data_IF_316318574199
#
_entry.id   IF_316318574199
#
_cell.length_a   1.000
_cell.length_b   1.000
_cell.length_c   1.000
_cell.angle_alpha   90.00
_cell.angle_beta   90.00
_cell.angle_gamma   90.00
#
_symmetry.space_group_name_H-M   'P 1'
#
loop_
_entity.id
_entity.type
_entity.pdbx_description
1 polymer ?
#
# COMPACT_ATOMS: atom_id res chain seq x y z
N UNK A 1 3.12 -17.62 -17.48
CA UNK A 1 2.54 -16.89 -18.47
C UNK A 1 0.77 -16.55 -17.92
N UNK A 2 0.82 -15.88 -16.75
CA UNK A 2 -1.03 -15.46 -16.72
C UNK A 2 -1.46 -13.96 -17.22
N UNK A 3 -1.65 -14.09 -18.24
CA UNK A 3 -2.15 -13.61 -18.98
C UNK A 3 -3.60 -11.99 -18.03
N UNK A 4 -3.27 -10.95 -17.89
CA UNK A 4 -4.05 -10.28 -16.96
C UNK A 4 -3.92 -10.67 -15.47
N UNK A 5 -2.70 -10.45 -15.12
CA UNK A 5 -2.24 -10.80 -13.59
C UNK A 5 -2.74 -9.69 -12.42
N UNK A 6 -2.93 -9.78 -11.15
CA UNK A 6 -2.94 -8.74 -10.08
C UNK A 6 -1.42 -8.82 -9.86
N UNK A 7 -1.01 -7.68 -10.74
CA UNK A 7 0.38 -6.65 -10.01
C UNK A 7 0.05 -6.79 -8.52
N UNK A 8 0.41 -7.67 -7.43
CA UNK A 8 0.72 -7.51 -6.12
C UNK A 8 2.12 -7.11 -6.06
N UNK A 9 2.29 -6.95 -4.49
CA UNK A 9 3.53 -6.50 -3.95
C UNK A 9 4.64 -7.56 -4.46
N UNK A 10 5.77 -7.38 -5.10
CA UNK A 10 7.07 -7.53 -5.05
C UNK A 10 7.85 -7.76 -3.65
N UNK A 11 8.85 -8.78 -3.41
CA UNK A 11 9.20 -8.38 -2.08
C UNK A 11 10.75 -8.77 -1.88
N UNK A 12 11.52 -8.65 -0.93
CA UNK A 12 13.23 -8.82 -1.13
C UNK A 12 13.31 -10.53 -1.15
N UNK A 13 13.38 -11.00 -2.04
CA UNK A 13 13.99 -12.31 -2.26
C UNK A 13 15.59 -12.40 -2.08
N UNK A 14 15.69 -12.62 -0.78
CA UNK A 14 17.35 -13.36 -1.12
C UNK A 14 17.25 -14.71 -1.30
N UNK A 15 18.00 -15.03 -2.48
CA UNK A 15 17.85 -16.84 -2.90
C UNK A 15 18.91 -17.52 -1.98
N UNK A 16 19.13 -17.41 -0.93
CA UNK A 16 19.37 -18.15 0.19
C UNK A 16 18.56 -19.47 0.70
N UNK A 17 18.39 -20.60 0.96
CA UNK A 17 17.42 -21.64 1.52
C UNK A 17 17.81 -21.75 2.97
N UNK A 18 16.76 -20.30 3.11
CA UNK A 18 17.09 -20.02 5.07
C UNK A 18 15.65 -20.43 6.10
N UNK A 19 14.86 -20.47 5.23
CA UNK A 19 13.34 -20.24 5.56
C UNK A 19 12.54 -21.74 5.27
N UNK A 20 12.25 -22.58 6.27
CA UNK A 20 11.33 -23.57 5.77
C UNK A 20 9.88 -23.19 5.48
N UNK A 21 8.87 -23.54 4.49
CA UNK A 21 8.27 -23.58 4.15
C UNK A 21 7.20 -23.52 5.59
N UNK A 22 6.27 -22.53 5.61
CA UNK A 22 5.12 -22.33 7.01
C UNK A 22 4.22 -21.04 6.07
N UNK A 23 2.89 -21.48 7.43
CA UNK A 23 2.03 -20.96 7.06
C UNK A 23 1.91 -19.20 7.04
N UNK A 24 2.99 -18.37 7.67
CA UNK A 24 3.58 -17.13 7.81
C UNK A 24 4.16 -17.03 6.57
N UNK A 25 5.02 -17.88 5.50
CA UNK A 25 5.98 -18.06 4.48
C UNK A 25 5.32 -17.88 3.18
N UNK A 26 4.14 -18.91 3.37
CA UNK A 26 3.08 -19.11 2.44
C UNK A 26 2.03 -17.84 2.28
N UNK A 27 1.78 -17.07 3.50
CA UNK A 27 0.84 -16.56 3.57
C UNK A 27 1.16 -15.11 2.80
N UNK A 28 2.67 -14.49 3.04
CA UNK A 28 3.18 -13.38 2.85
C UNK A 28 4.09 -13.75 1.33
N UNK A 29 4.43 -15.00 1.16
CA UNK A 29 4.72 -15.29 -0.68
C UNK A 29 3.31 -15.11 -1.41
N UNK A 30 2.34 -14.80 -0.70
CA UNK A 30 0.80 -15.41 -1.74
C UNK A 30 -0.15 -14.49 -1.72
N UNK A 31 -0.09 -13.60 -0.48
CA UNK A 31 -1.34 -12.61 -0.68
C UNK A 31 -0.29 -11.05 0.02
N UNK A 32 0.75 -10.95 0.29
CA UNK A 32 1.53 -9.87 0.86
C UNK A 32 2.56 -9.33 -0.33
N UNK A 33 3.41 -10.47 -0.42
CA UNK A 33 4.62 -10.35 -1.78
C UNK A 33 4.58 -11.39 -2.84
N UNK A 34 4.16 -11.63 -3.65
CA UNK A 34 4.18 -12.27 -4.90
C UNK A 34 5.44 -11.20 -6.12
N UNK A 35 6.66 -11.91 -5.92
CA UNK A 35 7.37 -12.10 -6.42
C UNK A 35 8.50 -10.68 -7.01
N UNK A 36 8.58 -9.67 -6.20
CA UNK A 36 10.37 -9.01 -6.22
C UNK A 36 10.09 -7.56 -5.84
N UNK A 37 10.28 -6.65 -4.84
CA UNK A 37 9.64 -5.42 -3.79
C UNK A 37 8.40 -3.93 -4.43
N UNK A 38 8.25 -3.07 -3.90
CA UNK A 38 7.08 -2.46 -3.29
C UNK A 38 6.48 -1.95 -4.75
N UNK A 39 5.07 -1.19 -4.52
CA UNK A 39 4.52 -0.32 -5.64
C UNK A 39 5.31 0.94 -5.54
N UNK A 40 5.90 1.55 -6.79
CA UNK A 40 6.35 2.89 -7.54
C UNK A 40 5.84 3.85 -6.44
N UNK A 41 4.94 4.44 -6.54
CA UNK A 41 4.43 5.29 -6.13
C UNK A 41 4.14 5.65 -4.71
N UNK A 42 4.08 4.41 -3.71
CA UNK A 42 3.81 4.00 -2.77
C UNK A 42 5.65 4.23 -2.23
N UNK A 43 6.75 3.59 -2.59
CA UNK A 43 8.02 3.66 -2.23
C UNK A 43 8.89 5.42 -2.69
N UNK A 44 8.33 5.93 -3.47
CA UNK A 44 9.22 6.76 -3.81
C UNK A 44 8.24 8.04 -3.24
N UNK A 45 7.11 8.28 -3.39
CA UNK A 45 6.27 8.85 -2.99
C UNK A 45 5.91 9.49 -1.10
N UNK A 46 5.49 7.97 -0.93
CA UNK A 46 5.17 8.50 0.31
C UNK A 46 5.73 7.84 1.17
N UNK A 47 7.02 7.29 1.03
CA UNK A 47 8.55 6.99 1.49
C UNK A 47 7.78 5.41 2.53
N UNK A 48 6.96 4.40 1.89
CA UNK A 48 6.75 2.98 2.69
C UNK A 48 7.63 2.03 2.27
N UNK A 49 8.35 1.92 3.42
CA UNK A 49 9.55 0.95 3.40
C UNK A 49 9.15 -0.35 4.34
N UNK A 50 7.65 -0.59 4.05
CA UNK A 50 7.31 -2.29 4.71
C UNK A 50 5.83 -1.33 4.38
N UNK A 51 5.29 -3.18 3.45
CA UNK A 51 3.74 -3.46 3.14
C UNK A 51 3.18 -4.13 4.37
N UNK A 52 4.27 -4.70 5.36
CA UNK A 52 3.39 -5.22 6.19
C UNK A 52 3.71 -4.93 8.15
N UNK A 53 2.89 -5.81 8.92
CA UNK A 53 3.49 -4.98 10.48
C UNK A 53 2.85 -6.33 11.35
N UNK A 54 3.85 -7.01 12.09
CA UNK A 54 3.38 -7.81 12.90
C UNK A 54 2.38 -6.69 14.04
N UNK A 55 2.01 -7.95 14.36
CA UNK A 55 1.24 -7.23 15.56
C UNK A 55 2.64 -7.62 16.89
N UNK A 56 2.10 -6.42 18.22
CA UNK A 56 3.47 -6.78 19.25
C UNK A 56 3.47 -8.23 19.87
N UNK A 57 2.36 -9.23 19.87
CA UNK A 57 2.26 -10.24 20.43
C UNK A 57 2.36 -11.47 19.57
N UNK A 58 2.77 -11.04 17.59
CA UNK A 58 3.33 -12.10 16.63
C UNK A 58 1.84 -12.72 16.34
N UNK A 59 0.81 -12.18 16.98
CA UNK A 59 -0.62 -13.48 16.51
C UNK A 59 -0.62 -13.07 15.21
N UNK A 60 -0.75 -11.93 14.50
CA UNK A 60 -0.93 -11.46 13.37
C UNK A 60 -0.61 -10.66 12.77
N UNK A 61 -1.06 -10.47 11.41
CA UNK A 61 0.26 -9.28 9.94
C UNK A 61 -0.75 -8.37 9.73
N UNK A 62 -1.03 -7.51 10.30
CA UNK A 62 -1.57 -6.50 8.95
C UNK A 62 -0.35 -6.34 7.81
N UNK A 63 -1.21 -6.01 6.54
CA UNK A 63 -0.48 -5.41 5.88
C UNK A 63 -1.21 -4.91 4.70
N UNK A 64 -0.85 -4.63 3.54
CA UNK A 64 -1.29 -3.68 2.23
C UNK A 64 -1.36 -4.72 0.98
N UNK A 65 -2.56 -4.87 0.46
CA UNK A 65 -2.35 -5.56 -0.86
C UNK A 65 -2.93 -4.22 -1.84
N UNK A 66 -2.05 -4.12 -3.02
CA UNK A 66 -2.15 -3.07 -4.27
C UNK A 66 -2.70 -4.13 -5.16
N UNK A 67 -3.62 -3.39 -5.99
CA UNK A 67 -3.88 -3.75 -7.20
C UNK A 67 -3.98 -2.77 -8.85
N UNK A 68 -2.72 -2.70 -9.23
CA UNK A 68 -1.89 -2.03 -10.04
C UNK A 68 -2.55 -2.57 -11.72
N UNK A 69 -3.44 -3.23 -11.63
CA UNK A 69 -4.43 -3.64 -13.19
C UNK A 69 -4.71 -2.40 -13.80
N UNK A 70 -5.16 -1.38 -12.97
CA UNK A 70 -6.10 0.13 -13.77
C UNK A 70 -4.65 1.04 -14.45
N UNK A 71 -3.80 0.99 -13.53
CA UNK A 71 -2.39 1.90 -13.59
C UNK A 71 -1.83 1.97 -14.88
N UNK A 72 -1.36 2.34 -15.94
CA UNK A 72 -0.77 2.25 -17.09
C UNK A 72 0.75 1.84 -16.91
N UNK A 73 1.56 1.08 -18.22
CA UNK A 73 2.19 0.70 -18.14
C UNK A 73 2.90 1.68 -18.68
N UNK A 74 4.35 1.76 -18.42
CA UNK A 74 4.95 2.67 -19.65
C UNK A 74 6.79 2.06 -20.04
N UNK A 75 7.02 2.07 -21.31
CA UNK A 75 8.36 1.26 -21.61
C UNK A 75 9.54 1.59 -21.47
N UNK A 76 10.17 1.25 -20.58
CA UNK A 76 11.43 1.66 -19.54
C UNK A 76 12.69 1.23 -20.76
N UNK A 77 13.66 1.93 -21.24
CA UNK A 77 14.54 0.86 -22.27
C UNK A 77 16.12 0.52 -20.89
N UNK A 78 16.29 -0.83 -20.60
CA UNK A 78 17.31 -0.76 -20.03
C UNK A 78 18.79 -0.88 -21.34
N UNK A 79 20.10 0.08 -20.50
CA UNK A 79 21.04 0.39 -21.34
C UNK A 79 22.12 -0.76 -20.51
N UNK A 80 22.15 -1.24 -19.40
CA UNK A 80 23.00 -1.65 -18.79
C UNK A 80 23.31 -3.37 -19.90
N UNK A 81 22.38 -3.75 -20.20
CA UNK A 81 23.00 -5.26 -21.55
C UNK A 81 23.57 -4.59 -22.58
N UNK A 82 24.39 -5.05 -23.13
CA UNK A 82 24.83 -5.06 -24.40
C UNK A 82 24.23 -5.00 -25.70
N UNK A 83 22.58 -5.25 -25.71
CA UNK A 83 21.70 -5.28 -26.19
C UNK A 83 20.78 -4.80 -25.26
N UNK A 84 20.16 -3.59 -26.08
CA UNK A 84 18.72 -2.41 -25.26
C UNK A 84 17.90 -3.53 -24.96
N UNK A 85 17.51 -3.72 -23.50
CA UNK A 85 15.91 -4.66 -23.54
C UNK A 85 14.67 -3.73 -23.21
N UNK A 86 13.64 -3.70 -23.24
CA UNK A 86 12.32 -2.95 -22.82
C UNK A 86 11.76 -3.89 -21.87
N UNK A 87 11.50 -3.05 -20.76
CA UNK A 87 11.07 -3.81 -19.88
C UNK A 87 9.77 -2.58 -19.52
N UNK A 88 8.11 -3.01 -18.96
CA UNK A 88 7.30 -2.38 -18.75
C UNK A 88 6.82 -1.65 -17.25
N UNK A 89 6.69 -0.96 -16.91
CA UNK A 89 6.87 0.25 -15.57
C UNK A 89 5.81 0.72 -15.15
N UNK A 90 5.35 0.13 -13.72
CA UNK A 90 3.97 0.88 -13.77
C UNK A 90 3.78 2.34 -13.16
N UNK A 91 3.24 3.22 -13.98
CA UNK A 91 3.63 4.00 -13.47
C UNK A 91 2.31 4.99 -14.32
N UNK A 92 1.66 5.80 -13.01
CA UNK A 92 0.61 6.18 -13.19
C UNK A 92 0.91 7.95 -13.49
N UNK A 93 0.39 8.58 -14.33
CA UNK A 93 0.56 9.62 -15.14
C UNK A 93 -0.41 10.45 -14.37
N UNK A 94 -0.07 12.28 -14.05
CA UNK A 94 -0.77 13.10 -13.42
C UNK A 94 -2.66 13.20 -13.76
N UNK A 95 -3.20 12.85 -13.17
CA UNK A 95 -4.86 12.52 -13.89
C UNK A 95 -5.34 10.91 -14.01
N UNK A 96 -4.42 9.84 -14.75
CA UNK A 96 -4.65 8.45 -14.88
C UNK A 96 -4.51 8.05 -13.54
N UNK A 97 -5.39 6.81 -13.04
CA UNK A 97 -5.81 5.97 -12.33
C UNK A 97 -4.64 5.18 -11.21
N UNK A 98 -4.37 5.17 -9.81
CA UNK A 98 -3.85 4.56 -9.05
C UNK A 98 -3.86 3.61 -8.86
N UNK A 99 -2.70 2.83 -8.08
CA UNK A 99 -3.11 1.17 -7.67
C UNK A 99 -4.22 1.51 -6.36
N UNK A 100 -5.19 0.53 -6.47
CA UNK A 100 -6.02 0.41 -5.61
C UNK A 100 -5.90 -0.44 -3.99
N UNK A 101 -5.47 0.45 -3.32
CA UNK A 101 -4.52 0.19 -1.92
C UNK A 101 -5.72 -0.80 -0.75
N UNK A 102 -5.56 -1.38 -0.33
CA UNK A 102 -6.31 -2.17 0.76
C UNK A 102 -5.72 -2.74 1.64
N UNK A 103 -5.70 -2.46 3.45
CA UNK A 103 -5.62 -2.64 4.55
C UNK A 103 -5.53 -4.68 4.86
N UNK A 104 -5.21 -5.06 4.84
CA UNK A 104 -5.88 -6.70 5.17
C UNK A 104 -4.89 -7.57 7.12
N UNK A 105 -5.54 -7.81 7.68
CA UNK A 105 -5.27 -8.46 8.49
C UNK A 105 -4.82 -10.09 8.87
N UNK A 106 -4.41 -10.38 8.94
CA UNK A 106 -3.98 -11.85 9.02
C UNK A 106 -4.33 -12.64 10.51
N UNK A 107 -4.85 -13.54 10.83
CA UNK A 107 -4.21 -14.38 12.58
C UNK A 107 -4.00 -15.82 11.54
N UNK A 108 -2.79 -15.40 12.42
CA UNK A 108 -1.53 -16.62 12.31
C UNK A 108 -1.82 -17.80 12.64
N UNK A 109 -2.60 -17.91 13.56
CA UNK A 109 -3.27 -19.21 14.53
C UNK A 109 -3.78 -19.69 13.87
N UNK A 110 -5.28 -18.75 13.66
CA UNK A 110 -6.63 -19.59 12.82
C UNK A 110 -6.64 -19.38 11.28
N UNK A 111 -5.14 -18.94 10.41
CA UNK A 111 -5.50 -19.24 8.93
C UNK A 111 -6.38 -18.04 8.55
N UNK A 112 -6.83 -17.16 9.66
CA UNK A 112 -8.16 -16.02 8.81
C UNK A 112 -7.86 -14.83 8.56
N UNK A 113 -8.76 -13.83 7.76
CA UNK A 113 -8.28 -12.45 6.89
C UNK A 113 -9.51 -12.37 7.30
N UNK A 114 -9.02 -10.86 7.90
CA UNK A 114 -10.03 -9.92 7.77
C UNK A 114 -9.60 -8.67 6.75
N UNK A 115 -10.39 -7.78 5.99
CA UNK A 115 -10.34 -6.81 5.53
C UNK A 115 -11.11 -5.82 6.37
N UNK A 116 -9.85 -4.54 6.33
CA UNK A 116 -10.12 -3.30 7.13
C UNK A 116 -11.04 -2.40 5.95
N UNK A 117 -12.14 -2.11 6.58
CA UNK A 117 -12.88 -1.19 5.40
C UNK A 117 -12.28 0.30 5.09
N UNK A 118 -11.31 0.65 4.92
CA UNK A 118 -10.50 1.87 5.36
C UNK A 118 -9.97 2.88 4.19
N UNK A 119 -9.91 1.99 2.77
CA UNK A 119 -9.62 1.73 1.35
C UNK A 119 -10.25 0.89 0.52
N UNK A 120 -9.68 1.15 -0.74
CA UNK A 120 -10.22 0.40 -1.58
C UNK A 120 -10.73 0.94 -2.95
N UNK A 121 -10.16 2.27 -3.05
CA UNK A 121 -10.54 2.95 -4.36
C UNK A 121 -9.18 3.69 -4.62
N UNK A 122 -8.96 4.00 -6.25
CA UNK A 122 -8.33 4.64 -6.41
C UNK A 122 -8.43 6.19 -6.43
N UNK A 123 -9.67 6.25 -5.32
CA UNK A 123 -9.04 8.16 -4.87
C UNK A 123 -8.52 7.90 -3.60
N UNK A 124 -8.68 7.37 -3.56
CA UNK A 124 -7.73 7.02 -1.48
C UNK A 124 -6.03 6.14 -1.37
N UNK A 125 -5.25 7.02 -1.13
CA UNK A 125 -4.03 6.76 -0.75
C UNK A 125 -4.44 6.15 0.63
N UNK A 126 -3.67 5.02 1.29
CA UNK A 126 -3.59 4.16 2.14
C UNK A 126 -2.42 4.61 3.07
N UNK A 127 -1.56 5.96 3.34
CA UNK A 127 -0.53 6.28 3.42
C UNK A 127 0.61 6.07 4.21
N UNK A 128 -0.23 5.25 5.78
CA UNK A 128 0.42 4.54 6.95
C UNK A 128 -0.29 3.86 7.42
N UNK A 129 0.01 2.74 8.08
CA UNK A 129 -0.68 1.52 8.87
C UNK A 129 0.18 0.97 9.70
N UNK A 130 -0.61 0.58 11.06
CA UNK A 130 0.75 -0.36 12.32
C UNK A 130 -0.49 -0.24 12.98
N UNK A 131 0.41 -1.51 14.24
CA UNK A 131 -0.26 -1.68 15.75
C UNK A 131 -0.15 -0.56 16.05
N UNK A 132 -1.69 -0.44 17.11
CA UNK A 132 -1.34 0.41 18.39
C UNK A 132 -0.64 -0.13 19.41
N UNK A 133 -0.02 0.79 20.31
CA UNK A 133 0.89 -0.13 21.16
C UNK A 133 0.24 -1.05 21.72
N UNK A 134 -1.50 -1.50 22.18
CA UNK A 134 -1.66 -2.10 23.23
C UNK A 134 -2.01 -3.81 22.27
N UNK A 135 -1.53 -3.37 20.96
CA UNK A 135 -1.56 -4.67 20.10
C UNK A 135 -3.19 -5.01 19.60
N UNK A 136 -3.96 -4.12 20.36
CA UNK A 136 -6.10 -4.96 20.07
C UNK A 136 -6.27 -4.07 18.68
N UNK A 137 -5.49 -3.41 17.96
CA UNK A 137 -6.56 -2.72 16.86
C UNK A 137 -5.19 -1.82 16.20
N UNK A 138 -4.97 -2.29 15.21
CA UNK A 138 -4.74 -2.13 13.71
C UNK A 138 -4.84 -0.51 13.40
N UNK A 139 -4.29 0.40 13.14
CA UNK A 139 -4.46 1.88 12.17
C UNK A 139 -4.33 2.01 11.12
N UNK A 140 -4.70 3.13 10.41
CA UNK A 140 -4.69 3.42 8.60
C UNK A 140 -4.72 4.85 8.94
N UNK A 141 -4.08 5.63 7.92
CA UNK A 141 -3.87 6.74 7.50
C UNK A 141 -4.50 6.58 6.55
N UNK A 142 -5.50 7.46 5.98
CA UNK A 142 -6.07 7.62 4.66
C UNK A 142 -6.13 8.65 4.09
N UNK A 143 -5.43 9.21 2.98
CA UNK A 143 -5.37 10.70 2.54
C UNK A 143 -6.52 10.26 1.22
N UNK A 144 -7.34 11.54 0.94
CA UNK A 144 -8.06 11.82 -0.18
C UNK A 144 -7.26 12.31 -1.62
N UNK A 145 -7.38 11.69 -2.88
CA UNK A 145 -6.75 11.92 -3.91
C UNK A 145 -6.19 13.38 -4.15
N UNK A 146 -7.10 14.24 -3.61
CA UNK A 146 -6.61 15.20 -3.99
C UNK A 146 -5.64 16.05 -2.75
N UNK A 147 -4.94 15.07 -1.67
CA UNK A 147 -3.68 15.20 -0.88
C UNK A 147 -4.37 16.00 0.44
N UNK A 148 -5.75 16.76 0.49
CA UNK A 148 -6.53 17.66 1.50
C UNK A 148 -6.77 17.85 2.65
N UNK A 149 -7.46 15.71 2.93
CA UNK A 149 -7.75 15.43 3.89
C UNK A 149 -7.35 13.91 4.78
N UNK A 150 -6.69 13.64 5.87
CA UNK A 150 -6.35 12.99 5.90
C UNK A 150 -6.87 12.81 7.61
N UNK A 151 -7.34 11.24 7.01
CA UNK A 151 -8.74 10.63 8.03
C UNK A 151 -7.37 9.31 8.79
N UNK A 152 -7.28 9.75 9.94
CA UNK A 152 -6.56 8.79 11.13
C UNK A 152 -7.69 7.65 11.41
N UNK A 153 -7.63 6.33 11.02
CA UNK A 153 -8.74 5.44 11.78
C UNK A 153 -8.08 4.00 12.17
N UNK A 154 -8.74 3.99 13.35
CA UNK A 154 -8.57 2.33 14.39
C UNK A 154 -9.36 1.23 14.09
N UNK A 155 -8.67 -0.01 13.50
CA UNK A 155 -9.77 -1.31 13.43
C UNK A 155 -9.71 -2.20 14.20
N UNK A 156 -11.00 -2.90 14.40
CA UNK A 156 -10.89 -4.62 15.02
C UNK A 156 -10.02 -5.17 14.01
N UNK A 157 -9.11 -6.25 14.44
CA UNK A 157 -8.43 -7.23 13.52
C UNK A 157 -9.27 -8.92 13.39
N UNK A 158 -10.22 -8.89 14.54
CA UNK A 158 -11.17 -9.95 14.38
C UNK A 158 -12.39 -9.48 13.53
N UNK A 159 -12.93 -8.16 13.55
CA UNK A 159 -14.05 -8.05 13.30
C UNK A 159 -14.19 -6.79 11.59
N UNK A 160 -13.06 -6.39 11.44
CA UNK A 160 -13.48 -5.10 10.49
C UNK A 160 -13.53 -4.13 10.68
N UNK A 161 -14.31 -4.29 12.57
CA UNK A 161 -14.84 -2.64 13.03
C UNK A 161 -14.08 -1.19 12.97
N UNK A 162 -14.33 -0.28 12.14
CA UNK A 162 -13.54 0.62 12.14
C UNK A 162 -14.42 1.77 13.10
N UNK A 163 -12.95 2.57 13.54
CA UNK A 163 -13.57 3.49 14.07
C UNK A 163 -12.43 5.02 13.93
N UNK A 164 -13.24 5.63 12.92
CA UNK A 164 -12.56 7.32 12.81
C UNK A 164 -12.11 8.08 14.15
N UNK A 165 -10.59 8.36 13.75
CA UNK A 165 -9.98 8.63 15.07
C UNK A 165 -9.63 10.38 14.52
N UNK A 166 -10.36 11.34 14.64
CA UNK A 166 -10.61 12.78 13.69
C UNK A 166 -9.06 13.47 14.25
N UNK A 167 -8.46 13.44 13.54
CA UNK A 167 -7.79 15.24 13.26
C UNK A 167 -8.66 16.11 12.38
N UNK A 168 -8.39 17.42 12.94
CA UNK A 168 -9.22 18.46 11.94
C UNK A 168 -8.34 19.43 12.08
N UNK A 169 -7.49 20.24 10.94
CA UNK A 169 -6.88 21.07 11.28
C UNK A 169 -7.15 22.72 11.36
N UNK A 170 -7.04 23.06 12.50
CA UNK A 170 -7.75 24.46 13.32
C UNK A 170 -7.37 25.59 12.13
N UNK A 171 -6.11 25.53 11.08
CA UNK A 171 -6.04 26.47 10.29
C UNK A 171 -5.39 26.13 8.50
N UNK A 172 -5.95 26.87 7.53
CA UNK A 172 -4.94 26.45 6.73
C UNK A 172 -3.95 26.77 6.79
N UNK A 173 -3.16 25.64 5.84
CA UNK A 173 -1.51 25.57 5.62
C UNK A 173 -1.38 24.50 5.32
N UNK A 174 0.24 24.46 5.36
CA UNK A 174 0.98 23.00 4.53
C UNK A 174 1.36 22.66 6.04
N UNK A 175 0.53 21.23 6.69
CA UNK A 175 0.95 20.29 7.68
C UNK A 175 2.01 19.41 6.70
N UNK A 176 2.54 18.41 7.06
CA UNK A 176 3.49 17.25 7.42
C UNK A 176 2.48 16.15 6.47
N UNK A 177 1.85 16.47 5.00
CA UNK A 177 1.47 15.51 4.63
C UNK A 177 2.41 14.76 3.23
N UNK A 178 2.24 13.90 3.03
CA UNK A 178 3.34 13.04 2.13
C UNK A 178 2.94 13.66 1.13
N UNK A 179 4.43 14.19 0.47
CA UNK A 179 4.01 15.02 -1.04
C UNK A 179 4.53 14.39 -2.13
N UNK A 180 3.30 13.72 -3.02
CA UNK A 180 4.12 13.32 -3.97
C UNK A 180 4.25 13.93 -5.40
N UNK A 181 4.86 14.19 -6.22
CA UNK A 181 5.49 14.71 -7.40
C UNK A 181 3.71 14.93 -8.48
N UNK A 182 3.01 13.82 -7.73
CA UNK A 182 1.66 14.03 -8.67
C UNK A 182 0.92 15.18 -7.80
N UNK A 183 1.08 16.02 -7.01
CA UNK A 183 0.12 17.28 -6.51
C UNK A 183 0.42 18.49 -7.45
N UNK A 184 1.38 18.26 -8.39
CA UNK A 184 1.16 19.35 -9.52
C UNK A 184 -0.42 19.56 -10.05
N UNK A 185 -1.41 19.01 -10.14
CA UNK A 185 -2.82 18.73 -11.27
C UNK A 185 -4.02 18.66 -10.55
N UNK A 186 -3.95 18.18 -9.33
CA UNK A 186 -5.31 18.53 -8.29
C UNK A 186 -5.94 19.45 -8.09
N UNK A 187 -5.06 21.12 -7.89
CA UNK A 187 -5.41 22.28 -7.78
C UNK A 187 -6.60 22.37 -9.06
N UNK A 188 -7.66 22.64 -8.75
CA UNK A 188 -7.93 23.57 -9.72
C UNK A 188 -7.79 24.73 -10.12
N UNK A 189 -7.75 24.84 -11.29
CA UNK A 189 -7.58 26.24 -11.83
C UNK A 189 -8.56 27.87 -11.66
N UNK A 190 -9.15 27.71 -11.03
CA UNK A 190 -10.11 28.22 -11.06
C UNK A 190 -11.19 28.27 -9.50
N UNK A 191 -10.40 29.16 -8.64
CA UNK A 191 -11.34 29.87 -7.74
C UNK A 191 -11.31 31.53 -8.11
N UNK A 192 -12.60 31.90 -8.06
CA UNK A 192 -13.08 33.06 -8.32
C UNK A 192 -12.30 34.45 -7.64
#
# INVERSE_FOLDING_TARGET
LIVGGLFLNHGITHDEDGWNKCVETDFISKYVFPDGELDWVYTEELDLRSAYAWSPDSRYIAFLQFDERPVQTFPLIDYLEQRPTVYDEKYPTAGSPNPIVRLGVFDVETGKLVWMPLAGTADTYLVRFGWLPQGDRVYGEVLNRAQTNLQLASCNPDSGETRTLKWVPEAPGVFPFYCTDFCSKSIPTSLP
#
